data_IF_917325155189
#
_entry.id   IF_917325155189
#
_cell.length_a   1.000
_cell.length_b   1.000
_cell.length_c   1.000
_cell.angle_alpha   90.00
_cell.angle_beta   90.00
_cell.angle_gamma   90.00
#
_symmetry.space_group_name_H-M   'P 1'
#
loop_
_entity.id
_entity.type
_entity.pdbx_description
1 polymer ?
#
# COMPACT_ATOMS: atom_id res chain seq x y z
N UNK A 1 -20.70 3.56 -0.37
CA UNK A 1 -19.77 3.76 -1.09
C UNK A 1 -19.12 4.93 -1.57
N UNK A 2 -18.46 5.35 -1.54
CA UNK A 2 -18.16 6.67 -2.45
C UNK A 2 -17.24 6.42 -3.85
N UNK A 3 -17.65 6.81 -4.96
CA UNK A 3 -17.29 6.45 -6.12
C UNK A 3 -15.66 7.54 -6.58
N UNK A 4 -14.66 7.52 -6.91
CA UNK A 4 -13.60 8.12 -7.44
C UNK A 4 -13.86 8.41 -8.75
N UNK A 5 -14.48 7.86 -9.50
CA UNK A 5 -14.18 8.03 -11.04
C UNK A 5 -15.18 9.01 -11.32
N UNK A 6 -16.44 9.46 -10.49
CA UNK A 6 -17.32 10.42 -10.62
C UNK A 6 -16.69 11.59 -9.63
N UNK A 7 -15.54 11.43 -8.72
CA UNK A 7 -15.00 12.55 -8.28
C UNK A 7 -16.07 12.87 -6.64
N UNK A 8 -16.66 11.87 -6.54
CA UNK A 8 -17.75 12.33 -5.31
C UNK A 8 -17.06 12.72 -3.66
N UNK A 9 -15.82 12.14 -4.30
CA UNK A 9 -14.76 12.47 -2.72
C UNK A 9 -14.05 14.19 -2.96
N UNK A 10 -14.61 14.72 -3.82
CA UNK A 10 -14.65 15.96 -4.11
C UNK A 10 -15.81 17.03 -3.78
N UNK A 11 -16.92 16.74 -3.51
CA UNK A 11 -18.28 16.74 -3.39
C UNK A 11 -18.09 17.66 -1.63
N UNK A 12 -18.96 18.66 -1.73
CA UNK A 12 -19.36 19.76 -0.87
C UNK A 12 -19.72 18.30 0.86
N UNK A 13 -20.15 17.87 0.91
CA UNK A 13 -20.14 16.68 2.05
C UNK A 13 -19.07 16.37 2.74
N UNK A 14 -17.59 15.42 2.17
CA UNK A 14 -16.63 15.32 1.58
C UNK A 14 -15.73 16.52 2.40
N UNK A 15 -15.45 17.87 0.87
CA UNK A 15 -14.57 18.73 1.60
C UNK A 15 -14.84 19.52 2.53
N UNK A 16 -15.96 19.46 2.90
CA UNK A 16 -16.65 19.90 5.15
C UNK A 16 -15.90 19.24 5.73
N UNK A 17 -15.52 17.80 5.75
CA UNK A 17 -14.86 17.31 6.36
C UNK A 17 -13.54 17.41 6.45
N UNK A 18 -12.97 17.03 5.13
CA UNK A 18 -11.73 16.91 4.39
C UNK A 18 -11.41 18.17 3.14
N UNK A 19 -11.06 19.24 4.08
CA UNK A 19 -10.84 20.04 2.94
C UNK A 19 -9.73 19.80 2.18
N UNK A 20 -8.90 18.49 1.92
CA UNK A 20 -7.87 18.22 0.82
C UNK A 20 -9.06 17.76 -0.33
N UNK A 21 -10.28 16.99 0.09
CA UNK A 21 -11.18 16.12 -0.91
C UNK A 21 -10.48 14.82 -0.95
N UNK A 22 -10.08 14.29 -0.02
CA UNK A 22 -9.27 13.20 -0.15
C UNK A 22 -10.09 12.03 0.86
N UNK A 23 -9.46 11.13 1.04
CA UNK A 23 -10.24 9.90 1.31
C UNK A 23 -9.13 8.94 2.22
N UNK A 24 -8.81 8.34 3.08
CA UNK A 24 -10.24 8.01 3.82
C UNK A 24 -10.08 9.96 4.55
N UNK A 25 -11.87 9.59 5.66
CA UNK A 25 -11.99 10.38 6.24
C UNK A 25 -12.81 9.73 7.92
N UNK A 26 -12.13 9.50 9.17
CA UNK A 26 -12.82 9.45 10.24
C UNK A 26 -13.63 10.25 11.47
N UNK A 27 -14.78 10.31 11.21
CA UNK A 27 -15.65 11.54 12.17
C UNK A 27 -15.62 10.32 13.79
N UNK A 28 -15.31 11.11 14.58
CA UNK A 28 -15.35 10.04 15.88
C UNK A 28 -15.94 11.25 17.33
N UNK A 29 -17.01 10.72 17.19
CA UNK A 29 -17.64 12.29 18.17
C UNK A 29 -17.39 13.48 17.22
N UNK A 30 -16.48 14.62 18.22
CA UNK A 30 -16.49 16.07 18.22
C UNK A 30 -14.90 16.17 16.88
N UNK A 31 -14.08 15.04 16.86
CA UNK A 31 -13.47 14.48 16.48
C UNK A 31 -13.17 14.26 14.89
N UNK A 32 -12.20 14.95 13.91
CA UNK A 32 -12.30 14.58 12.67
C UNK A 32 -10.95 14.15 12.26
N UNK A 33 -10.19 13.13 11.66
CA UNK A 33 -8.89 12.92 11.40
C UNK A 33 -9.06 11.78 10.04
N UNK A 34 -7.93 12.20 8.95
CA UNK A 34 -8.14 12.36 7.72
C UNK A 34 -6.71 11.38 7.17
N UNK A 35 -6.00 11.64 7.46
CA UNK A 35 -4.36 11.04 7.66
C UNK A 35 -4.97 9.00 8.16
N UNK A 36 -4.34 8.56 6.81
CA UNK A 36 -5.03 6.79 7.44
C UNK A 36 -3.74 6.23 8.46
N UNK A 37 -2.73 7.03 8.59
CA UNK A 37 -1.95 6.37 10.00
C UNK A 37 -2.51 7.20 10.90
N UNK A 38 -2.78 8.28 11.27
CA UNK A 38 -3.24 8.90 12.40
C UNK A 38 -5.11 8.22 12.79
N UNK A 39 -5.05 7.99 11.73
CA UNK A 39 -6.53 6.90 12.26
C UNK A 39 -6.21 5.62 12.75
N UNK A 40 -5.15 5.05 12.36
CA UNK A 40 -4.70 3.56 12.34
C UNK A 40 -4.22 3.56 14.17
N UNK A 41 -3.65 4.73 14.58
CA UNK A 41 -2.97 5.04 15.17
C UNK A 41 -3.77 5.02 16.49
N UNK A 42 -4.71 6.03 16.34
CA UNK A 42 -5.84 6.39 17.04
C UNK A 42 -6.60 5.36 17.61
N UNK A 43 -6.74 3.92 16.32
CA UNK A 43 -7.71 3.00 16.53
C UNK A 43 -6.73 2.02 17.44
N UNK A 44 -5.43 1.87 17.34
CA UNK A 44 -4.68 0.97 18.40
C UNK A 44 -5.09 1.51 19.62
N UNK A 45 -5.05 2.44 20.01
CA UNK A 45 -5.24 3.44 21.05
C UNK A 45 -6.21 3.12 21.96
N UNK A 46 -7.27 3.19 21.15
CA UNK A 46 -8.92 3.06 21.56
C UNK A 46 -8.91 1.55 21.78
N UNK A 47 -8.46 0.36 21.16
CA UNK A 47 -8.58 -0.85 21.37
C UNK A 47 -7.48 -1.38 21.84
N UNK A 48 -6.69 -1.04 22.27
CA UNK A 48 -4.98 -1.38 23.00
C UNK A 48 -5.60 -2.63 24.06
N UNK A 49 -6.92 -2.93 24.59
CA UNK A 49 -7.28 -3.78 25.70
C UNK A 49 -8.34 -4.55 25.07
N UNK A 50 -8.18 -4.76 23.87
CA UNK A 50 -9.33 -5.57 23.32
C UNK A 50 -9.08 -6.32 21.87
N UNK A 51 -8.61 -7.20 21.91
CA UNK A 51 -8.19 -8.06 20.01
C UNK A 51 -6.66 -8.22 20.38
N UNK A 52 -6.53 -7.67 18.86
CA UNK A 52 -5.11 -8.52 18.21
C UNK A 52 -4.08 -6.85 18.36
N UNK A 53 -3.08 -6.62 18.67
CA UNK A 53 -2.40 -5.39 19.13
C UNK A 53 -1.39 -5.41 17.74
N UNK A 54 -1.58 -4.11 17.05
CA UNK A 54 -0.65 -4.07 15.68
C UNK A 54 0.44 -3.25 16.09
N UNK A 55 0.70 -2.77 17.22
CA UNK A 55 1.86 -2.01 17.70
C UNK A 55 2.55 -2.94 19.04
N UNK A 56 3.53 -3.46 18.86
CA UNK A 56 4.23 -4.17 20.02
C UNK A 56 4.27 -3.55 21.25
N UNK A 57 4.15 -4.05 22.13
CA UNK A 57 4.72 -3.08 23.24
C UNK A 57 5.91 -3.42 23.64
N UNK A 58 7.24 -4.04 23.57
CA UNK A 58 8.36 -4.27 23.40
C UNK A 58 9.24 -2.97 22.49
N UNK A 59 9.06 -2.33 23.00
CA UNK A 59 9.90 -0.43 22.31
C UNK A 59 10.48 -0.99 20.98
N UNK A 60 11.89 -2.18 21.20
CA UNK A 60 12.34 -2.24 19.83
C UNK A 60 11.42 -3.25 18.87
N UNK A 61 10.97 -4.03 18.84
CA UNK A 61 10.21 -4.29 17.87
C UNK A 61 9.00 -3.40 17.41
N UNK A 62 8.52 -2.23 18.45
CA UNK A 62 7.47 -1.23 18.36
C UNK A 62 8.30 -0.37 16.77
N UNK A 63 9.37 -0.22 17.52
CA UNK A 63 10.40 0.75 16.57
C UNK A 63 10.53 0.05 14.95
N UNK A 64 11.05 -1.15 14.81
CA UNK A 64 10.88 -1.49 13.48
C UNK A 64 9.72 -2.02 12.55
N UNK A 65 8.84 -2.07 13.64
CA UNK A 65 7.36 -2.08 12.76
C UNK A 65 6.83 -0.66 12.51
N UNK A 66 7.40 0.66 13.59
CA UNK A 66 6.92 1.78 12.57
C UNK A 66 8.00 2.32 11.40
N UNK A 67 9.13 1.83 11.62
CA UNK A 67 10.29 1.81 10.57
C UNK A 67 10.10 1.41 8.83
N UNK A 68 9.05 -0.02 8.70
CA UNK A 68 8.61 -0.65 8.53
C UNK A 68 7.16 0.17 7.44
N UNK A 69 6.45 0.45 8.45
CA UNK A 69 5.30 0.92 8.06
C UNK A 69 5.71 2.66 7.33
N UNK A 70 6.36 3.39 7.99
CA UNK A 70 6.94 4.65 7.16
C UNK A 70 7.90 4.29 6.13
N UNK A 71 8.34 3.03 5.80
CA UNK A 71 9.49 2.53 4.75
C UNK A 71 8.30 2.31 3.64
N UNK A 72 7.27 1.29 3.89
CA UNK A 72 6.23 0.99 2.50
C UNK A 72 5.81 2.20 2.20
N UNK A 73 5.48 3.35 2.38
CA UNK A 73 5.23 4.76 2.20
C UNK A 73 5.87 5.05 0.79
N UNK A 74 7.22 4.34 0.71
CA UNK A 74 8.07 4.79 -0.64
C UNK A 74 7.12 3.98 -2.21
N UNK A 75 6.50 2.89 -1.43
CA UNK A 75 5.81 2.63 -2.92
C UNK A 75 4.96 3.33 -3.22
N UNK A 76 3.92 3.51 -2.27
CA UNK A 76 2.62 4.91 -2.47
C UNK A 76 3.68 5.71 -3.54
N UNK A 77 5.09 6.13 -2.96
CA UNK A 77 5.51 7.44 -3.80
C UNK A 77 6.35 6.95 -5.24
N UNK A 78 6.95 5.93 -5.32
CA UNK A 78 7.38 5.55 -6.46
C UNK A 78 6.43 4.67 -7.19
N UNK A 79 5.65 3.99 -7.28
CA UNK A 79 4.79 2.95 -7.62
C UNK A 79 3.26 3.81 -8.34
N UNK A 80 3.11 4.21 -6.97
CA UNK A 80 1.12 5.16 -7.29
C UNK A 80 1.37 6.20 -7.50
N UNK A 81 2.44 7.06 -7.18
CA UNK A 81 2.55 8.87 -7.52
C UNK A 81 2.91 8.52 -8.70
N UNK A 82 4.19 8.73 -8.22
CA UNK A 82 5.08 9.00 -9.78
C UNK A 82 4.62 7.96 -11.37
N UNK A 83 4.02 7.17 -11.01
CA UNK A 83 3.77 6.19 -11.90
C UNK A 83 2.44 6.11 -12.57
N UNK A 84 1.47 5.28 -11.91
CA UNK A 84 0.21 5.14 -12.19
C UNK A 84 -0.49 6.49 -12.19
N UNK A 85 -0.61 7.80 -10.82
CA UNK A 85 -1.22 8.59 -10.97
C UNK A 85 -0.67 10.05 -11.54
N UNK A 86 0.95 9.58 -11.90
CA UNK A 86 1.09 10.67 -13.21
C UNK A 86 0.64 9.96 -14.74
N UNK A 87 0.29 8.93 -14.66
CA UNK A 87 -0.58 8.27 -16.24
C UNK A 87 -1.78 8.50 -16.21
N UNK A 88 -2.60 8.58 -14.90
CA UNK A 88 -3.95 8.79 -14.76
C UNK A 88 -4.44 10.40 -14.86
N UNK A 89 -3.78 11.45 -13.94
CA UNK A 89 -3.99 12.64 -14.30
C UNK A 89 -2.95 13.44 -15.21
N UNK A 90 -2.22 12.94 -16.16
CA UNK A 90 -1.81 13.50 -17.03
C UNK A 90 -2.47 13.21 -18.23
N UNK A 91 -2.55 14.11 -19.47
CA UNK A 91 -2.92 13.87 -20.94
C UNK A 91 -2.28 13.19 -21.49
N UNK A 92 -2.46 12.15 -22.61
CA UNK A 92 -1.65 11.42 -23.02
C UNK A 92 -0.66 11.68 -24.04
N UNK A 93 -0.94 12.91 -24.44
CA UNK A 93 0.16 14.09 -25.29
C UNK A 93 1.01 14.49 -24.60
N UNK A 94 0.82 14.75 -23.39
CA UNK A 94 1.84 15.63 -22.26
C UNK A 94 3.10 13.98 -21.37
N UNK A 95 2.57 12.70 -21.92
CA UNK A 95 3.00 11.54 -21.23
C UNK A 95 4.79 11.73 -21.93
N UNK A 96 5.48 12.23 -20.60
CA UNK A 96 7.09 11.75 -21.09
C UNK A 96 7.23 10.26 -20.65
N UNK A 97 7.75 9.81 -21.80
CA UNK A 97 7.92 8.32 -21.50
C UNK A 97 9.49 8.03 -20.96
N UNK A 98 10.49 8.63 -21.19
CA UNK A 98 11.80 8.77 -20.89
C UNK A 98 11.63 9.14 -19.01
N UNK A 99 11.14 10.00 -18.51
CA UNK A 99 10.41 10.26 -17.34
C UNK A 99 10.18 9.22 -16.66
N UNK A 100 8.62 8.61 -17.26
CA UNK A 100 8.71 7.40 -16.94
C UNK A 100 9.15 5.97 -17.00
N UNK A 101 9.52 5.70 -18.08
CA UNK A 101 10.85 4.54 -17.67
C UNK A 101 11.41 4.37 -16.39
N UNK A 102 12.37 6.33 -16.40
CA UNK A 102 13.21 6.03 -14.77
C UNK A 102 12.40 5.66 -13.87
N UNK A 103 11.18 6.37 -13.81
CA UNK A 103 9.70 5.78 -12.86
C UNK A 103 9.86 4.28 -11.87
N UNK A 104 9.24 3.97 -13.43
CA UNK A 104 9.83 2.50 -13.36
C UNK A 104 10.95 1.73 -12.81
N UNK A 105 12.07 2.08 -13.14
CA UNK A 105 13.49 1.27 -12.96
C UNK A 105 13.54 1.74 -11.33
N UNK A 106 13.03 2.77 -10.87
CA UNK A 106 13.44 2.87 -9.03
C UNK A 106 12.14 2.32 -8.67
N UNK A 107 10.78 2.63 -9.27
CA UNK A 107 10.08 1.55 -8.29
C UNK A 107 10.55 0.19 -8.30
N UNK A 108 11.15 -0.65 -9.55
CA UNK A 108 11.58 -1.95 -9.57
C UNK A 108 12.84 -2.46 -8.56
N UNK A 109 13.34 -1.57 -8.47
CA UNK A 109 14.60 -1.55 -7.91
C UNK A 109 14.64 -1.29 -6.18
N UNK A 110 13.26 -0.80 -6.01
CA UNK A 110 12.75 -0.49 -4.49
C UNK A 110 12.12 -2.17 -4.19
N UNK A 111 11.54 -2.60 -5.07
CA UNK A 111 10.54 -3.70 -5.26
C UNK A 111 11.94 -5.13 -4.69
N UNK A 112 12.71 -5.22 -5.72
CA UNK A 112 14.37 -5.84 -5.20
C UNK A 112 14.69 -5.50 -4.04
N UNK A 113 14.72 -4.29 -3.56
CA UNK A 113 15.44 -4.24 -2.29
C UNK A 113 14.12 -4.79 -0.85
N UNK A 114 13.11 -4.69 -1.17
CA UNK A 114 11.90 -5.48 -0.06
C UNK A 114 11.96 -7.01 -0.81
N UNK A 115 12.09 -7.29 -1.72
CA UNK A 115 12.04 -9.08 -2.14
C UNK A 115 13.46 -8.98 -1.13
N UNK A 116 14.90 -8.79 -1.37
CA UNK A 116 15.79 -9.03 -1.10
C UNK A 116 15.99 -9.07 0.89
N UNK A 117 15.19 -8.22 1.37
CA UNK A 117 15.14 -7.55 3.04
C UNK A 117 13.84 -8.89 3.23
N UNK A 118 12.98 -9.58 2.99
CA UNK A 118 12.49 -10.80 3.03
C UNK A 118 12.94 -11.68 2.89
N UNK A 119 14.16 -11.78 1.85
CA UNK A 119 14.98 -13.36 1.71
C UNK A 119 15.68 -13.10 3.19
N UNK A 120 16.45 -12.54 3.91
CA UNK A 120 17.14 -12.38 5.06
C UNK A 120 16.07 -12.52 6.02
N UNK A 121 15.30 -12.43 5.76
CA UNK A 121 14.26 -13.15 6.90
C UNK A 121 14.45 -14.55 7.97
N UNK A 122 14.53 -14.61 8.68
CA UNK A 122 14.00 -16.28 9.15
C UNK A 122 12.74 -16.79 8.44
N UNK A 123 13.17 -18.35 8.04
CA UNK A 123 11.88 -18.85 7.16
C UNK A 123 10.29 -18.43 7.87
N UNK A 124 10.48 -18.50 9.36
CA UNK A 124 9.55 -18.46 10.59
C UNK A 124 8.91 -17.42 9.88
N UNK A 125 9.45 -16.22 9.82
CA UNK A 125 9.15 -14.93 9.59
C UNK A 125 7.87 -14.32 8.42
N UNK A 126 6.78 -15.07 8.79
CA UNK A 126 5.83 -14.86 7.88
C UNK A 126 4.65 -13.40 7.57
N UNK A 127 5.70 -12.32 8.25
CA UNK A 127 5.53 -10.69 8.11
C UNK A 127 5.74 -9.94 7.58
N UNK A 128 5.52 -8.93 7.53
CA UNK A 128 6.62 -7.78 7.31
C UNK A 128 7.69 -7.50 8.39
N UNK A 129 7.69 -7.53 9.57
CA UNK A 129 8.38 -7.27 10.82
C UNK A 129 7.95 -8.84 11.72
N UNK A 130 8.76 -10.11 11.57
CA UNK A 130 9.11 -10.87 12.65
C UNK A 130 7.95 -11.61 12.42
N UNK A 131 7.64 -12.48 12.94
CA UNK A 131 6.12 -13.48 13.25
C UNK A 131 4.77 -12.89 13.74
N UNK A 132 4.38 -11.96 13.31
CA UNK A 132 3.37 -11.53 14.07
C UNK A 132 2.74 -10.07 13.03
N UNK A 133 1.43 -10.51 12.87
CA UNK A 133 0.32 -9.05 12.06
C UNK A 133 0.56 -7.93 12.97
N UNK A 134 1.15 -7.15 12.29
CA UNK A 134 1.60 -5.37 12.49
C UNK A 134 1.17 -4.59 12.10
N UNK A 135 0.99 -3.21 12.12
CA UNK A 135 0.74 -1.98 11.57
C UNK A 135 1.73 -1.89 10.13
N UNK A 136 2.68 -2.94 10.06
CA UNK A 136 3.79 -2.98 8.84
C UNK A 136 2.75 -3.39 8.03
N UNK A 137 2.44 -4.46 8.22
CA UNK A 137 1.52 -5.44 6.99
C UNK A 137 0.20 -4.61 6.33
N UNK A 138 -0.33 -3.93 7.54
CA UNK A 138 -1.24 -3.33 7.34
C UNK A 138 -0.93 -1.85 6.25
N UNK A 139 0.14 -1.10 6.20
CA UNK A 139 0.75 -0.58 5.06
C UNK A 139 1.09 -0.94 4.23
N UNK A 140 1.77 -1.88 4.34
CA UNK A 140 2.34 -2.48 3.13
C UNK A 140 1.76 -3.23 2.05
N UNK A 141 0.98 -3.78 2.48
CA UNK A 141 0.42 -4.88 2.19
C UNK A 141 -0.90 -4.25 0.59
N UNK A 142 -1.73 -3.13 1.27
CA UNK A 142 -2.26 -2.30 -0.17
C UNK A 142 -1.99 -1.53 -1.01
N UNK A 143 0.12 -1.47 -0.73
CA UNK A 143 0.61 -1.16 -1.80
C UNK A 143 0.63 -2.30 -2.28
N UNK A 144 1.43 -3.27 -2.64
CA UNK A 144 1.45 -4.59 -3.08
C UNK A 144 0.33 -4.44 -3.77
N UNK A 145 -0.35 -4.98 -3.50
CA UNK A 145 -2.13 -5.41 -3.86
C UNK A 145 -2.40 -4.21 -4.87
N UNK A 146 -2.30 -2.96 -4.94
CA UNK A 146 -2.39 -1.55 -5.86
C UNK A 146 -1.61 -2.11 -7.07
N UNK A 147 0.08 -2.27 -6.55
CA UNK A 147 0.62 -2.23 -7.50
C UNK A 147 0.27 -3.68 -9.45
N UNK A 148 -0.05 -4.59 -8.47
CA UNK A 148 -0.45 -6.00 -8.77
C UNK A 148 -1.81 -5.80 -9.25
N UNK A 149 -2.49 -4.85 -8.92
CA UNK A 149 -4.09 -4.62 -9.74
C UNK A 149 -3.61 -4.15 -11.18
N UNK A 150 -2.80 -3.03 -10.83
CA UNK A 150 -2.07 -2.25 -11.60
C UNK A 150 -1.16 -2.82 -13.13
N UNK A 151 -1.16 -4.36 -12.14
CA UNK A 151 -0.21 -5.53 -13.68
C UNK A 151 1.29 -5.86 -13.48
N UNK A 152 1.63 -5.15 -12.21
CA UNK A 152 2.70 -5.39 -11.80
C UNK A 152 3.39 -7.15 -11.50
N UNK A 153 4.22 -7.03 -11.95
CA UNK A 153 4.43 -8.67 -12.25
C UNK A 153 5.29 -9.49 -10.59
N UNK A 154 4.65 -9.44 -9.42
CA UNK A 154 4.92 -9.43 -7.82
C UNK A 154 5.89 -11.02 -8.22
N UNK A 155 5.11 -11.42 -9.20
CA UNK A 155 5.36 -13.06 -9.00
C UNK A 155 6.71 -13.73 -9.44
N UNK A 156 7.63 -12.48 -9.90
CA UNK A 156 9.35 -12.70 -10.31
C UNK A 156 10.16 -11.77 -8.97
N UNK A 157 8.83 -11.45 -7.93
CA UNK A 157 9.98 -11.70 -6.25
C UNK A 157 9.54 -12.30 -5.96
N UNK A 158 10.18 -13.98 -5.86
CA UNK A 158 9.61 -14.85 -5.06
C UNK A 158 9.08 -14.87 -3.73
N UNK A 159 9.77 -13.97 -2.83
CA UNK A 159 9.61 -13.44 -1.62
C UNK A 159 8.69 -12.61 -0.82
N UNK A 160 8.51 -11.84 -2.12
CA UNK A 160 7.27 -10.57 -1.95
C UNK A 160 6.10 -11.72 -2.53
N UNK A 161 5.69 -12.35 -3.44
CA UNK A 161 5.07 -13.47 -4.15
C UNK A 161 4.60 -14.18 -3.12
N UNK A 162 5.31 -14.81 -2.45
CA UNK A 162 4.92 -15.65 -1.32
C UNK A 162 4.24 -14.95 0.10
N UNK A 163 4.58 -13.42 0.74
CA UNK A 163 4.50 -12.50 1.49
C UNK A 163 3.09 -12.42 1.14
N UNK A 164 2.46 -11.88 0.09
CA UNK A 164 1.49 -11.07 -1.15
C UNK A 164 0.40 -12.58 -0.38
N UNK A 165 0.69 -13.36 -1.35
CA UNK A 165 -0.39 -14.89 -1.19
C UNK A 165 -0.57 -15.02 0.06
N UNK A 166 0.41 -15.22 0.83
CA UNK A 166 -0.23 -15.48 2.39
C UNK A 166 -0.64 -14.97 3.09
N UNK A 167 -1.11 -13.35 2.58
CA UNK A 167 -1.63 -12.03 3.62
C UNK A 167 -2.94 -12.02 2.84
N UNK A 168 -3.10 -12.51 1.52
CA UNK A 168 -4.53 -12.30 0.73
C UNK A 168 -5.42 -13.55 1.40
N UNK A 169 -4.58 -14.57 1.73
CA UNK A 169 -5.70 -15.53 2.07
C UNK A 169 -6.17 -15.00 3.72
N UNK A 170 -5.95 -14.21 4.31
CA UNK A 170 -6.42 -13.89 5.71
C UNK A 170 -8.01 -13.21 5.68
N UNK A 171 -8.79 -13.93 6.57
CA UNK A 171 -10.17 -13.38 6.39
C UNK A 171 -10.81 -11.46 6.42
N UNK A 172 -9.80 -11.46 7.21
CA UNK A 172 -9.77 -9.34 7.42
C UNK A 172 -9.60 -8.98 5.37
N UNK A 173 -8.15 -9.40 4.86
CA UNK A 173 -7.75 -9.21 4.03
C UNK A 173 -9.25 -9.77 2.98
N UNK A 174 -9.25 -10.64 2.60
CA UNK A 174 -10.35 -10.93 1.95
C UNK A 174 -12.34 -10.12 2.25
N UNK A 175 -12.13 -9.88 3.30
CA UNK A 175 -13.36 -9.08 3.58
C UNK A 175 -12.94 -7.29 2.83
N UNK A 176 -11.56 -7.37 3.16
CA UNK A 176 -11.46 -5.74 2.64
C UNK A 176 -10.82 -5.04 1.48
N UNK A 177 -10.89 -6.40 0.57
CA UNK A 177 -10.11 -6.49 -1.00
C UNK A 177 -10.97 -5.77 -1.57
N UNK A 178 -10.61 -4.88 -2.65
CA UNK A 178 -11.84 -3.69 -3.14
C UNK A 178 -12.53 -4.94 -4.14
N UNK A 179 -14.18 -4.60 -4.34
CA UNK A 179 -15.12 -5.98 -5.03
C UNK A 179 -14.71 -5.31 -6.16
N UNK A 180 -14.20 -3.64 -6.89
CA UNK A 180 -14.45 -3.34 -8.22
C UNK A 180 -13.10 -3.81 -9.09
N UNK A 181 -12.23 -4.27 -8.31
CA UNK A 181 -10.90 -5.13 -8.71
C UNK A 181 -10.92 -6.12 -9.56
N UNK A 182 -12.22 -6.80 -8.89
CA UNK A 182 -12.72 -8.09 -9.36
C UNK A 182 -12.91 -8.46 -10.78
N UNK A 183 -13.47 -6.99 -11.41
CA UNK A 183 -13.97 -7.00 -12.46
C UNK A 183 -13.67 -6.06 -13.35
N UNK A 184 -12.35 -5.16 -13.01
CA UNK A 184 -11.37 -4.13 -13.78
C UNK A 184 -9.75 -4.82 -13.40
N UNK A 185 -9.51 -4.78 -14.66
CA UNK A 185 -7.77 -4.73 -14.14
C UNK A 185 -6.92 -3.87 -15.16
N UNK A 186 -5.71 -3.25 -14.83
CA UNK A 186 -5.25 -2.52 -14.97
C UNK A 186 -3.79 -3.02 -15.95
N UNK A 187 -3.02 -2.47 -16.29
CA UNK A 187 -1.87 -3.06 -17.31
C UNK A 187 -0.56 -1.99 -17.01
N UNK A 188 -0.83 -1.04 -16.39
CA UNK A 188 0.34 0.05 -16.44
C UNK A 188 1.63 -0.33 -16.01
N UNK A 189 1.68 -1.27 -15.39
CA UNK A 189 2.92 -1.78 -15.04
C UNK A 189 3.40 -3.11 -15.45
N UNK A 190 2.73 -3.72 -16.37
CA UNK A 190 2.96 -5.11 -17.30
C UNK A 190 4.76 -5.50 -17.57
N UNK A 191 5.03 -3.97 -18.54
CA UNK A 191 6.57 -4.05 -18.70
C UNK A 191 7.66 -3.79 -17.90
N UNK A 192 7.11 -3.50 -16.57
CA UNK A 192 8.60 -3.69 -15.43
C UNK A 192 8.83 -4.79 -15.48
N UNK A 193 8.18 -6.06 -16.09
CA UNK A 193 8.44 -7.90 -16.11
C UNK A 193 10.57 -7.54 -17.05
N UNK A 194 10.18 -6.69 -18.19
CA UNK A 194 11.25 -6.78 -18.81
C UNK A 194 12.91 -5.84 -17.93
N UNK A 195 12.10 -5.25 -16.76
CA UNK A 195 13.45 -4.24 -16.27
C UNK A 195 13.68 -5.12 -14.91
N UNK A 196 12.84 -5.92 -14.84
CA UNK A 196 13.28 -6.82 -13.75
C UNK A 196 14.00 -8.39 -14.43
N UNK A 197 13.73 -8.51 -15.64
CA UNK A 197 14.30 -9.63 -16.22
C UNK A 197 16.04 -9.40 -16.75
N UNK A 198 16.34 -8.14 -16.55
CA UNK A 198 17.59 -7.12 -16.87
C UNK A 198 18.40 -7.62 -15.79
N UNK A 199 18.18 -7.44 -14.18
CA UNK A 199 19.23 -7.07 -13.46
C UNK A 199 19.62 -8.61 -13.01
#
# INVERSE_FOLDING_TARGET
MISLDQNEHKMKPIIDQNPRGQIPSLKIRNIVLNESLAICLYLEDLIQNQGTKFLPEDSYLRAQVLQCTFDSLRLQKFGSENVIYYIWHTPPERHNTDLLNKHKEVLVDELVRWNNRFKQQNQENLYAVGNLFTLADIFLLPQLAFLVHCGYPIQLHEQLDFYYKHLCDRPSIHQSFPPHWLTATSNILADCSKLILKQ
#
